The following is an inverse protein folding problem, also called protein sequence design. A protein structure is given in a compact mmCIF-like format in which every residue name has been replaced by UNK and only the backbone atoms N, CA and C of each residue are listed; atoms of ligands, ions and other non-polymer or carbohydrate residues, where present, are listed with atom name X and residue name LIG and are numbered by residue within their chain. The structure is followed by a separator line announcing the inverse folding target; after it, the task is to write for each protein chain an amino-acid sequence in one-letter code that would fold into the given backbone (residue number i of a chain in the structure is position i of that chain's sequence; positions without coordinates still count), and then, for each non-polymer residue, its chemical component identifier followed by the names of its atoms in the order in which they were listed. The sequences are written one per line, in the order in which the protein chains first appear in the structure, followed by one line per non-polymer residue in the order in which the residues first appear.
data_IF_025483333835
#
_entry.id   IF_025483333835
#
_cell.length_a   1.000
_cell.length_b   1.000
_cell.length_c   1.000
_cell.angle_alpha   90.00
_cell.angle_beta   90.00
_cell.angle_gamma   90.00
#
_symmetry.space_group_name_H-M   'P 1'
#
loop_
_entity.id
_entity.type
_entity.pdbx_description
1 polymer ?
#
# COMPACT_ATOMS: atom_id res chain seq x y z
N UNK A 1 -28.79 -20.94 -2.58
CA UNK A 1 -29.88 -21.68 -2.00
C UNK A 1 -29.80 -21.40 -0.89
N UNK A 2 -31.38 -21.09 -0.23
CA UNK A 2 -32.03 -21.08 0.97
C UNK A 2 -32.26 -21.60 1.71
N UNK A 3 -32.54 -21.81 3.33
CA UNK A 3 -32.92 -22.66 3.72
C UNK A 3 -31.49 -23.63 4.33
N UNK A 4 -30.40 -22.55 4.49
CA UNK A 4 -29.36 -23.26 5.36
C UNK A 4 -29.47 -23.57 6.81
N UNK A 5 -28.97 -24.22 7.62
CA UNK A 5 -29.12 -24.09 9.40
C UNK A 5 -26.85 -23.89 9.44
N UNK A 6 -27.20 -22.76 10.19
CA UNK A 6 -25.59 -22.16 10.90
C UNK A 6 -25.58 -23.14 12.14
N UNK A 7 -24.32 -23.92 12.33
CA UNK A 7 -23.81 -24.22 13.72
C UNK A 7 -23.05 -23.05 14.02
N UNK A 8 -23.07 -22.87 15.53
CA UNK A 8 -22.56 -21.79 16.20
C UNK A 8 -20.37 -22.62 16.28
N UNK A 9 -19.98 -21.49 15.62
CA UNK A 9 -18.30 -21.93 15.75
C UNK A 9 -17.66 -20.68 16.34
N UNK A 10 -16.82 -21.26 17.49
CA UNK A 10 -15.86 -20.31 17.82
C UNK A 10 -14.64 -20.00 17.05
N UNK A 11 -14.39 -19.42 16.61
CA UNK A 11 -12.94 -18.87 15.89
C UNK A 11 -12.55 -17.39 16.56
N UNK A 12 -10.75 -17.91 15.95
CA UNK A 12 -10.00 -16.72 16.11
C UNK A 12 -9.88 -15.58 14.89
N UNK A 13 -10.12 -14.82 14.66
CA UNK A 13 -10.14 -13.87 13.15
C UNK A 13 -8.43 -13.78 13.68
N UNK A 14 -7.97 -14.48 12.67
CA UNK A 14 -6.53 -13.53 12.13
C UNK A 14 -6.17 -12.56 11.72
N UNK A 15 -4.92 -12.09 12.06
CA UNK A 15 -4.52 -10.52 12.17
C UNK A 15 -4.11 -9.96 10.44
N UNK A 16 -4.54 -9.23 10.22
CA UNK A 16 -4.45 -8.39 8.58
C UNK A 16 -3.43 -8.24 8.12
N UNK A 17 -3.34 -9.06 7.59
CA UNK A 17 -1.80 -8.79 6.49
C UNK A 17 -2.00 -7.37 5.51
N UNK A 18 -2.69 -6.77 5.34
CA UNK A 18 -2.90 -5.32 4.47
C UNK A 18 -2.33 -4.10 5.54
N UNK A 19 -2.86 -4.79 6.62
CA UNK A 19 -2.56 -3.28 7.78
C UNK A 19 -1.25 -3.60 8.35
N UNK A 20 -0.60 -5.18 8.22
CA UNK A 20 0.35 -5.14 8.65
C UNK A 20 1.54 -4.73 7.30
N UNK A 21 1.28 -4.36 6.41
CA UNK A 21 2.07 -3.96 5.64
C UNK A 21 2.22 -2.75 5.73
N UNK A 22 1.67 -1.99 6.06
CA UNK A 22 1.96 -0.27 6.08
C UNK A 22 2.89 -0.16 7.46
N UNK A 23 2.74 -0.92 8.27
CA UNK A 23 3.60 -1.19 9.81
C UNK A 23 5.03 -1.76 9.59
N UNK A 24 5.04 -2.74 8.29
CA UNK A 24 6.24 -3.17 8.11
C UNK A 24 7.44 -2.30 7.34
N UNK A 25 6.27 -1.25 6.37
CA UNK A 25 6.57 -0.59 5.55
C UNK A 25 7.77 0.40 6.40
N UNK A 26 7.16 0.91 7.23
CA UNK A 26 7.88 1.97 8.02
C UNK A 26 9.23 1.33 8.79
N UNK A 27 9.20 0.18 8.54
CA UNK A 27 10.49 -0.56 8.58
C UNK A 27 12.12 -0.29 7.97
N UNK A 28 11.05 0.04 6.69
CA UNK A 28 12.37 -0.05 5.41
C UNK A 28 12.38 1.58 5.63
N UNK A 29 11.80 2.38 6.14
CA UNK A 29 12.19 3.61 6.47
C UNK A 29 12.87 4.20 7.09
N UNK A 30 14.02 3.43 8.46
CA UNK A 30 14.19 3.63 9.13
C UNK A 30 13.43 3.38 10.71
N UNK A 31 12.14 2.67 10.83
CA UNK A 31 11.48 2.53 11.71
C UNK A 31 11.90 1.69 12.52
N UNK A 32 10.97 1.19 14.03
CA UNK A 32 11.20 0.26 14.73
C UNK A 32 9.92 -0.21 15.15
N UNK A 33 8.96 -1.36 14.19
CA UNK A 33 7.99 -1.67 14.87
C UNK A 33 7.67 -2.94 14.22
N UNK A 34 7.11 -3.84 15.61
CA UNK A 34 7.18 -5.13 15.58
C UNK A 34 5.85 -5.61 15.31
N UNK A 35 5.41 -6.31 14.20
CA UNK A 35 4.08 -6.48 13.83
C UNK A 35 3.43 -8.53 14.53
N UNK A 36 2.34 -8.26 15.31
CA UNK A 36 2.51 -9.67 16.11
C UNK A 36 1.15 -10.27 15.57
N UNK A 37 0.60 -11.59 15.58
CA UNK A 37 -0.69 -11.89 15.61
C UNK A 37 -0.69 -12.75 13.83
N UNK A 38 0.08 -12.06 13.07
CA UNK A 38 0.03 -12.70 11.73
C UNK A 38 0.57 -14.55 11.81
N UNK A 39 -0.42 -14.95 11.12
CA UNK A 39 -0.21 -16.89 10.94
C UNK A 39 0.27 -17.13 9.61
N UNK A 40 1.09 -17.53 9.76
CA UNK A 40 1.94 -18.33 8.19
C UNK A 40 1.28 -18.68 7.45
N UNK A 41 0.04 -19.61 7.82
CA UNK A 41 -0.88 -20.80 7.25
C UNK A 41 -2.26 -19.58 6.53
N UNK A 42 -2.36 -18.38 6.80
CA UNK A 42 -3.12 -17.74 6.25
C UNK A 42 -3.61 -17.43 4.68
N UNK A 43 -4.54 -17.60 4.09
CA UNK A 43 -4.96 -17.56 2.79
C UNK A 43 -4.99 -16.48 2.45
N UNK A 44 -4.90 -15.23 3.44
CA UNK A 44 -4.86 -13.98 2.89
C UNK A 44 -4.14 -13.30 1.69
N UNK A 45 -4.17 -13.33 0.73
CA UNK A 45 -3.44 -12.69 -0.67
C UNK A 45 -2.36 -12.15 -0.16
N UNK A 46 -2.43 -11.01 0.42
CA UNK A 46 -1.59 -9.69 0.77
C UNK A 46 -0.39 -9.92 1.88
N UNK A 47 -0.51 -11.31 2.42
CA UNK A 47 0.51 -12.41 2.98
C UNK A 47 2.35 -12.01 2.27
N UNK A 48 2.08 -11.76 0.25
CA UNK A 48 3.05 -11.27 -0.07
C UNK A 48 3.66 -10.46 -0.26
N UNK A 49 3.14 -9.41 0.52
CA UNK A 49 3.97 -8.33 0.55
C UNK A 49 5.39 -8.41 1.54
N UNK A 50 5.66 -9.71 2.17
CA UNK A 50 6.74 -9.82 2.76
C UNK A 50 7.83 -10.20 1.79
N UNK A 51 7.28 -10.73 0.83
CA UNK A 51 8.47 -11.27 -0.46
C UNK A 51 8.91 -9.88 -1.11
N UNK A 52 7.70 -9.12 -1.53
CA UNK A 52 7.67 -7.91 -2.53
C UNK A 52 8.49 -6.55 -1.84
N UNK A 53 8.66 -6.83 -0.59
CA UNK A 53 8.96 -5.93 0.44
C UNK A 53 10.76 -6.07 -0.36
N UNK A 54 11.58 -7.77 -0.15
CA UNK A 54 12.70 -7.25 -0.19
C UNK A 54 13.15 -7.39 -1.52
N UNK A 55 11.86 -7.40 -2.76
CA UNK A 55 12.38 -7.81 -4.04
C UNK A 55 12.73 -6.22 -4.18
N UNK A 56 12.14 -5.42 -3.49
CA UNK A 56 12.01 -3.60 -4.05
C UNK A 56 13.46 -3.50 -3.04
N UNK A 57 13.58 -3.60 -2.13
CA UNK A 57 15.30 -3.14 -1.42
C UNK A 57 16.18 -3.74 -2.12
N UNK A 58 15.76 -4.58 -3.50
CA UNK A 58 17.61 -5.08 -4.17
C UNK A 58 17.06 -4.64 -5.27
N UNK A 59 16.53 -4.60 -6.08
CA UNK A 59 16.25 -4.17 -7.55
C UNK A 59 14.79 -3.21 -7.97
N UNK A 60 14.34 -2.99 -9.17
CA UNK A 60 12.99 -2.46 -10.07
C UNK A 60 12.28 -4.08 -10.12
N UNK A 61 11.82 -4.54 -9.51
CA UNK A 61 11.04 -5.88 -9.81
C UNK A 61 9.65 -5.24 -10.41
N UNK A 62 9.11 -6.91 -11.30
CA UNK A 62 7.85 -6.99 -11.79
C UNK A 62 6.93 -7.43 -10.94
N UNK A 63 5.61 -6.80 -9.82
CA UNK A 63 5.09 -7.39 -9.18
C UNK A 63 3.53 -7.83 -9.58
N UNK A 64 3.19 -8.55 -9.57
CA UNK A 64 1.91 -8.92 -9.95
C UNK A 64 1.56 -8.89 -8.82
N UNK A 65 0.09 -7.96 -8.25
CA UNK A 65 -1.02 -7.35 -7.33
C UNK A 65 -2.28 -7.46 -7.86
N UNK A 66 -2.88 -8.16 -8.97
CA UNK A 66 -4.39 -8.67 -8.95
C UNK A 66 -4.53 -9.85 -8.00
N UNK A 67 -4.12 -10.48 -6.92
CA UNK A 67 -4.68 -11.37 -5.96
C UNK A 67 -4.17 -10.49 -4.65
N UNK A 68 -3.97 -9.08 -4.57
CA UNK A 68 -3.51 -8.84 -2.88
C UNK A 68 -3.55 -7.09 -3.62
N UNK A 69 -4.30 -6.41 -4.27
CA UNK A 69 -4.75 -5.25 -4.65
C UNK A 69 -4.40 -4.27 -3.28
N UNK A 70 -5.03 -4.10 -2.80
CA UNK A 70 -4.97 -3.84 -1.63
C UNK A 70 -3.45 -2.97 -0.90
N UNK A 71 -2.72 -3.70 -1.41
CA UNK A 71 -0.96 -3.97 -1.10
C UNK A 71 -0.54 -2.64 -2.28
N UNK A 72 -1.63 -2.07 -3.32
CA UNK A 72 -1.10 -1.31 -4.18
C UNK A 72 -0.50 0.02 -3.78
N UNK A 73 -0.66 0.77 -2.96
CA UNK A 73 -0.75 2.16 -2.55
C UNK A 73 0.51 1.59 -2.20
N UNK A 74 0.87 0.90 -1.16
CA UNK A 74 1.92 0.77 -0.06
C UNK A 74 3.27 0.11 -0.82
N UNK A 75 2.49 -0.87 -1.74
CA UNK A 75 4.02 -1.03 -2.64
C UNK A 75 4.48 0.36 -4.12
N UNK A 76 3.28 0.89 -3.86
CA UNK A 76 3.84 2.40 -5.14
C UNK A 76 4.88 3.41 -4.04
N UNK A 77 4.36 3.38 -2.95
CA UNK A 77 5.25 4.25 -2.02
C UNK A 77 6.44 3.92 -2.00
N UNK A 78 6.83 2.49 -1.19
CA UNK A 78 7.60 1.91 -1.31
C UNK A 78 8.64 2.16 -2.64
N UNK A 79 8.42 1.61 -3.82
CA UNK A 79 9.04 1.50 -5.17
C UNK A 79 9.04 3.19 -5.51
N UNK A 80 8.57 4.17 -5.03
CA UNK A 80 8.86 5.55 -5.12
C UNK A 80 10.75 5.96 -4.68
N UNK A 81 10.39 5.15 -2.78
CA UNK A 81 11.36 5.13 -1.98
C UNK A 81 12.58 4.66 -2.42
N UNK A 82 12.81 3.49 -3.19
CA UNK A 82 13.77 2.56 -2.97
C UNK A 82 13.91 2.55 -4.52
N UNK A 83 13.87 1.34 -5.18
CA UNK A 83 14.25 1.43 -6.67
C UNK A 83 13.86 1.42 -7.70
N UNK A 84 12.32 1.90 -7.65
CA UNK A 84 11.26 1.58 -8.30
C UNK A 84 10.63 0.01 -8.33
N UNK A 85 9.23 0.33 -9.08
CA UNK A 85 8.52 -0.83 -9.21
C UNK A 85 7.96 -0.79 -11.06
N UNK A 86 7.59 -1.76 -11.44
CA UNK A 86 6.58 -2.37 -12.37
C UNK A 86 5.06 -3.09 -11.48
N UNK A 87 3.65 -2.56 -11.35
CA UNK A 87 3.10 -2.95 -10.82
C UNK A 87 2.49 -3.79 -12.34
N UNK A 88 1.98 -5.04 -11.96
CA UNK A 88 0.57 -5.69 -12.92
C UNK A 88 -0.40 -5.99 -12.36
N UNK A 89 -1.48 -6.22 -13.06
CA UNK A 89 -3.05 -6.43 -12.31
C UNK A 89 -3.26 -5.40 -11.38
N UNK A 90 -3.15 -4.36 -12.23
CA UNK A 90 -3.71 -2.89 -11.25
C UNK A 90 -5.47 -3.17 -11.51
N UNK A 91 -5.68 -3.04 -13.10
CA UNK A 91 -7.11 -2.37 -13.30
C UNK A 91 -7.97 -2.45 -12.05
N UNK A 92 -8.09 -3.42 -10.99
CA UNK A 92 -8.99 -3.37 -10.44
C UNK A 92 -8.67 -2.16 -8.51
N UNK A 93 -7.69 -1.64 -8.60
CA UNK A 93 -7.27 -0.28 -7.95
C UNK A 93 -7.77 0.58 -8.66
N UNK A 94 -8.88 1.25 -9.52
CA UNK A 94 -9.71 2.10 -10.07
C UNK A 94 -11.17 2.11 -9.32
N UNK A 95 -11.56 1.01 -8.68
CA UNK A 95 -12.60 0.54 -8.64
C UNK A 95 -13.01 0.12 -7.15
N UNK A 96 -11.83 0.96 -5.88
CA UNK A 96 -11.82 0.84 -4.76
C UNK A 96 -12.89 1.98 -4.30
N UNK A 97 -12.22 2.37 -2.80
CA UNK A 97 -12.67 3.69 -2.47
C UNK A 97 -12.45 5.24 -3.24
N UNK A 98 -11.21 5.13 -3.69
CA UNK A 98 -11.07 6.18 -4.88
C UNK A 98 -10.22 5.33 -6.18
N UNK A 99 -9.87 6.17 -6.99
CA UNK A 99 -8.90 5.60 -8.06
C UNK A 99 -7.37 5.57 -7.26
N UNK A 100 -6.95 4.29 -6.57
CA UNK A 100 -6.14 3.97 -6.04
C UNK A 100 -4.62 4.29 -6.55
N UNK A 101 -4.46 3.76 -8.44
CA UNK A 101 -3.50 4.11 -9.14
C UNK A 101 -3.19 5.86 -9.35
N UNK A 102 -4.05 6.69 -9.39
CA UNK A 102 -4.27 8.07 -9.85
C UNK A 102 -3.70 8.53 -8.72
N UNK A 103 -4.59 8.42 -7.36
CA UNK A 103 -4.58 9.02 -6.28
C UNK A 103 -2.99 9.25 -5.54
N UNK A 104 -2.61 8.23 -5.68
CA UNK A 104 -1.39 7.67 -5.11
C UNK A 104 0.19 8.54 -6.52
N UNK A 105 -0.27 8.32 -7.62
CA UNK A 105 0.39 9.50 -8.65
C UNK A 105 0.37 10.52 -8.21
N UNK A 106 -0.89 11.24 -7.88
CA UNK A 106 -0.94 12.62 -8.09
C UNK A 106 -0.38 12.98 -6.77
N UNK A 107 -0.34 12.30 -5.68
CA UNK A 107 0.22 12.64 -4.27
C UNK A 107 2.21 12.37 -4.18
N UNK A 108 2.57 11.36 -4.73
CA UNK A 108 3.78 11.08 -4.94
C UNK A 108 4.53 11.93 -5.80
N UNK A 109 4.02 12.33 -6.87
CA UNK A 109 4.40 13.46 -7.80
C UNK A 109 4.65 14.73 -7.10
N UNK A 110 4.17 15.09 -6.04
CA UNK A 110 4.19 15.89 -5.00
C UNK A 110 6.16 15.80 -4.38
N UNK A 111 5.94 14.60 -4.26
CA UNK A 111 7.53 14.16 -3.43
C UNK A 111 8.83 14.03 -4.76
N UNK A 112 7.79 14.80 -6.16
CA UNK A 112 9.12 14.57 -7.17
C UNK A 112 9.36 13.23 -8.31
N UNK A 113 8.20 11.90 -7.55
CA UNK A 113 8.56 10.99 -7.91
C UNK A 113 7.75 10.76 -9.85
N UNK A 114 8.27 9.68 -10.45
CA UNK A 114 7.84 10.06 -11.67
C UNK A 114 7.00 8.58 -11.82
N UNK A 115 5.84 8.38 -12.02
CA UNK A 115 4.89 7.69 -12.18
C UNK A 115 3.98 7.42 -13.39
N UNK A 116 3.91 6.52 -13.93
CA UNK A 116 3.21 6.40 -15.32
C UNK A 116 2.27 5.07 -14.87
N UNK A 117 0.80 5.75 -15.28
CA UNK A 117 -0.21 4.93 -14.97
C UNK A 117 -1.26 4.44 -16.14
N UNK A 118 -0.79 2.85 -16.24
CA UNK A 118 -1.53 2.25 -18.06
C UNK A 118 -3.01 2.13 -17.56
N UNK A 119 -3.34 0.90 -18.19
CA UNK A 119 -5.22 0.24 -17.84
C UNK A 119 -4.69 -0.50 -16.44
N UNK A 120 -3.74 -1.44 -16.99
CA UNK A 120 -3.29 -2.76 -15.80
C UNK A 120 -2.15 -2.59 -15.98
N UNK A 121 -1.04 -1.38 -15.28
CA UNK A 121 0.07 -1.37 -15.20
C UNK A 121 0.56 -0.44 -14.57
N UNK A 122 1.29 -0.17 -13.71
CA UNK A 122 2.27 1.01 -12.97
C UNK A 122 3.14 0.95 -13.39
N UNK A 123 4.39 2.25 -13.49
CA UNK A 123 5.84 1.93 -13.92
C UNK A 123 5.82 3.36 -12.85
N UNK A 124 6.72 2.92 -12.12
CA UNK A 124 7.24 3.80 -11.09
C UNK A 124 8.79 4.16 -11.25
N UNK A 125 9.91 4.98 -11.77
CA UNK A 125 11.07 4.87 -11.88
C UNK A 125 11.71 5.65 -10.57
N UNK A 126 12.98 4.84 -10.38
CA UNK A 126 13.53 5.38 -9.25
C UNK A 126 13.93 6.71 -9.06
N UNK A 127 14.18 7.47 -9.02
CA UNK A 127 14.50 9.45 -8.90
C UNK A 127 14.61 9.71 -7.32
N UNK A 128 15.05 10.59 -7.29
CA UNK A 128 15.53 11.73 -5.64
C UNK A 128 14.04 12.06 -5.17
N UNK A 129 13.78 11.78 -4.07
CA UNK A 129 12.68 12.25 -3.42
C UNK A 129 13.26 13.52 -2.87
N UNK A 130 11.92 14.29 -2.47
CA UNK A 130 12.36 15.65 -1.67
C UNK A 130 10.60 15.62 -0.72
N UNK A 131 11.02 16.57 0.42
CA UNK A 131 9.64 16.92 0.78
C UNK A 131 8.94 17.64 -0.14
N UNK A 132 7.52 17.10 0.05
CA UNK A 132 6.73 18.15 -0.50
C UNK A 132 6.16 19.14 0.20
N UNK A 133 6.08 20.42 -0.68
CA UNK A 133 5.62 21.79 -0.62
C UNK A 133 3.74 21.75 -0.60
N UNK A 134 3.51 21.06 -0.42
CA UNK A 134 1.90 21.23 -0.84
C UNK A 134 1.10 20.03 0.02
N UNK A 135 0.10 20.85 0.51
CA UNK A 135 -0.41 19.40 1.70
C UNK A 135 -0.52 18.25 0.69
N UNK A 136 -0.72 17.05 1.17
CA UNK A 136 -1.42 15.99 0.63
C UNK A 136 -2.68 15.86 0.88
N UNK A 137 -3.29 15.07 -0.34
CA UNK A 137 -4.80 14.65 -0.20
C UNK A 137 -4.86 13.04 0.23
N UNK A 138 -5.50 13.06 1.31
CA UNK A 138 -6.02 11.33 1.55
C UNK A 138 -7.12 11.06 0.51
N UNK A 139 -7.79 11.45 0.08
CA UNK A 139 -8.74 10.72 -0.94
C UNK A 139 -9.46 10.39 -0.76
N UNK A 140 -10.27 10.64 0.86
CA UNK A 140 -11.04 9.80 1.29
C UNK A 140 -11.22 8.45 1.47
N UNK A 141 -9.49 8.04 1.26
CA UNK A 141 -9.03 6.38 1.20
C UNK A 141 -8.26 6.43 2.31
N UNK A 142 -8.23 5.43 3.07
CA UNK A 142 -7.21 5.21 4.33
C UNK A 142 -6.02 4.42 3.84
N UNK A 143 -6.16 3.68 3.06
CA UNK A 143 -4.85 2.86 2.64
C UNK A 143 -3.91 4.27 1.93
N UNK A 144 -4.46 4.89 1.04
CA UNK A 144 -3.62 6.46 0.37
C UNK A 144 -3.25 7.21 1.78
N UNK A 145 -4.02 7.38 2.51
CA UNK A 145 -3.42 7.92 4.18
C UNK A 145 -2.46 7.50 4.65
N UNK A 146 -2.58 6.07 4.65
CA UNK A 146 -1.55 4.72 5.34
C UNK A 146 -0.01 5.22 5.03
N UNK A 147 -0.35 5.00 3.13
CA UNK A 147 0.72 5.05 2.29
C UNK A 147 1.76 6.34 2.62
N UNK A 148 0.75 7.24 2.78
CA UNK A 148 1.52 8.63 2.49
C UNK A 148 2.00 8.93 4.14
N UNK A 149 0.97 8.56 5.10
CA UNK A 149 1.47 8.91 6.20
C UNK A 149 3.12 7.89 6.65
N UNK A 150 3.59 7.13 6.48
CA UNK A 150 4.33 6.03 6.33
C UNK A 150 5.68 6.98 5.67
N UNK A 151 5.30 7.33 4.46
CA UNK A 151 6.04 8.55 3.64
C UNK A 151 6.68 9.96 4.05
N UNK A 152 5.75 10.19 4.79
CA UNK A 152 5.90 11.69 5.15
C UNK A 152 6.58 11.47 6.78
N UNK A 153 6.40 10.55 7.29
CA UNK A 153 7.19 10.04 8.40
C UNK A 153 8.68 9.93 8.61
N UNK A 154 9.43 10.41 7.01
CA UNK A 154 10.54 10.29 6.66
C UNK A 154 10.81 11.63 6.01
N UNK A 155 9.75 12.31 5.22
CA UNK A 155 10.36 13.92 4.36
C UNK A 155 9.58 14.88 5.66
N UNK A 156 8.97 14.48 6.21
CA UNK A 156 7.62 15.34 7.06
C UNK A 156 6.58 16.18 5.87
N UNK A 157 5.71 16.71 6.16
CA UNK A 157 4.62 17.38 5.60
C UNK A 157 2.98 17.71 6.25
N UNK A 158 2.61 17.66 5.68
CA UNK A 158 0.96 17.79 6.16
C UNK A 158 0.30 16.92 5.22
N UNK A 159 -1.15 16.29 5.76
CA UNK A 159 -1.97 15.10 4.91
C UNK A 159 -3.51 15.96 5.60
N UNK A 160 -4.31 16.18 4.58
CA UNK A 160 -5.62 16.19 4.74
C UNK A 160 -6.52 14.89 4.61
N UNK A 161 -7.82 14.97 5.03
CA UNK A 161 -8.65 13.95 5.24
C UNK A 161 -7.69 12.95 5.76
N UNK A 162 -7.42 12.64 6.36
CA UNK A 162 -6.60 11.79 7.64
C UNK A 162 -7.77 10.96 8.16
N UNK A 163 -8.75 11.60 8.33
CA UNK A 163 -9.91 10.81 8.74
C UNK A 163 -10.37 9.60 8.46
N UNK A 164 -10.11 9.33 7.39
CA UNK A 164 -10.44 8.53 6.50
C UNK A 164 -9.72 6.79 6.76
N UNK A 165 -8.37 7.08 7.53
CA UNK A 165 -8.10 5.88 8.45
C UNK A 165 -9.44 5.43 9.52
N UNK A 166 -9.80 5.97 10.12
CA UNK A 166 -11.48 5.27 11.28
C UNK A 166 -12.10 4.38 10.08
N UNK A 167 -11.95 4.02 9.12
CA UNK A 167 -12.02 3.07 8.35
C UNK A 167 -11.82 1.56 7.82
N UNK A 168 -10.34 1.76 8.81
CA UNK A 168 -9.58 0.56 8.47
C UNK A 168 -9.71 -0.08 9.93
#
# INVERSE_FOLDING_TARGET
KGRQTFTNIEEVVEADYSNAAFLDAFNLLDGFVKVKGLKTSSYQGDKRYKKYFKELEENMPTLDISNCVDLGPILMMIGCFKNGVVLTGTKRLAIKESNRAIAMKEELEKFGAKIDVGENKVIIEKVPLHKPLEILDGHNDHRIVMALAVLLSKFGGKISGYEAVNKS
#
